data_IF_484237091057
#
_entry.id   IF_484237091057
#
_cell.length_a   1.000
_cell.length_b   1.000
_cell.length_c   1.000
_cell.angle_alpha   90.00
_cell.angle_beta   90.00
_cell.angle_gamma   90.00
#
_symmetry.space_group_name_H-M   'P 1'
#
loop_
_entity.id
_entity.type
_entity.pdbx_description
1 polymer ?
#
# COMPACT_ATOMS: atom_id res chain seq x y z
N UNK A 1 -11.88 -20.60 -13.22
CA UNK A 1 -11.22 -19.55 -14.17
C UNK A 1 -11.35 -17.58 -13.51
N UNK A 2 -12.35 -17.44 -12.89
CA UNK A 2 -12.07 -16.27 -11.94
C UNK A 2 -10.64 -16.17 -10.77
N UNK A 3 -10.34 -17.41 -10.39
CA UNK A 3 -9.63 -17.17 -9.31
C UNK A 3 -8.16 -16.93 -10.23
N UNK A 4 -7.69 -16.98 -11.42
CA UNK A 4 -6.60 -17.41 -12.36
C UNK A 4 -6.76 -15.46 -12.80
N UNK A 5 -8.00 -15.49 -12.50
CA UNK A 5 -7.97 -13.36 -12.94
C UNK A 5 -7.84 -12.94 -11.91
N UNK A 6 -7.93 -12.70 -10.89
CA UNK A 6 -8.05 -12.03 -9.67
C UNK A 6 -5.87 -12.46 -9.30
N UNK A 7 -5.75 -13.36 -9.35
CA UNK A 7 -4.11 -13.90 -9.23
C UNK A 7 -3.59 -12.74 -10.50
N UNK A 8 -3.90 -12.53 -11.79
CA UNK A 8 -3.27 -12.33 -12.84
C UNK A 8 -3.30 -10.28 -12.22
N UNK A 9 -4.18 -9.85 -11.49
CA UNK A 9 -4.76 -8.57 -11.03
C UNK A 9 -3.12 -8.37 -10.12
N UNK A 10 -3.16 -9.26 -9.17
CA UNK A 10 -2.16 -9.46 -8.12
C UNK A 10 -0.77 -9.47 -8.30
N UNK A 11 -0.46 -10.18 -9.06
CA UNK A 11 0.55 -10.42 -10.11
C UNK A 11 1.06 -8.72 -10.79
N UNK A 12 0.17 -8.16 -11.28
CA UNK A 12 0.59 -6.78 -12.30
C UNK A 12 0.48 -5.95 -11.27
N UNK A 13 0.18 -6.08 -9.91
CA UNK A 13 0.42 -5.09 -8.75
C UNK A 13 1.63 -4.94 -7.84
N UNK A 14 1.64 -6.36 -7.89
CA UNK A 14 3.03 -6.94 -7.35
C UNK A 14 4.25 -6.42 -8.53
N UNK A 15 3.79 -6.08 -9.68
CA UNK A 15 5.11 -5.68 -10.77
C UNK A 15 5.03 -4.42 -10.15
N UNK A 16 4.32 -3.68 -10.37
CA UNK A 16 3.90 -2.14 -10.20
C UNK A 16 4.83 -1.94 -8.73
N UNK A 17 4.68 -2.28 -7.39
CA UNK A 17 5.07 -2.17 -6.33
C UNK A 17 6.67 -2.46 -6.36
N UNK A 18 7.27 -3.82 -7.04
CA UNK A 18 8.76 -3.86 -7.47
C UNK A 18 9.35 -2.74 -7.92
N UNK A 19 8.95 -1.82 -8.64
CA UNK A 19 9.45 -0.11 -9.42
C UNK A 19 9.99 0.32 -8.31
N UNK A 20 9.20 0.36 -7.02
CA UNK A 20 9.31 1.50 -6.01
C UNK A 20 10.04 0.74 -4.71
N UNK A 21 10.81 1.33 -4.58
CA UNK A 21 11.80 0.56 -3.60
C UNK A 21 11.11 1.13 -2.21
N UNK A 22 10.12 2.09 -2.41
CA UNK A 22 10.11 2.75 -0.65
C UNK A 22 8.29 2.19 -0.25
N UNK A 23 7.55 1.17 -1.12
CA UNK A 23 6.27 0.85 -1.00
C UNK A 23 6.02 -0.37 0.28
N UNK A 24 7.27 -1.60 -0.19
CA UNK A 24 7.63 -2.69 -0.01
C UNK A 24 6.26 -3.37 1.51
N UNK A 25 5.48 -3.57 0.69
CA UNK A 25 3.84 -4.52 1.82
C UNK A 25 3.27 -3.27 1.65
N UNK A 26 3.26 -1.79 1.05
CA UNK A 26 2.29 -0.89 0.87
C UNK A 26 0.82 -1.36 0.69
N UNK A 27 0.61 -1.86 -0.85
CA UNK A 27 -0.37 -2.91 -1.38
C UNK A 27 -1.17 -3.57 -0.63
N UNK A 28 -0.18 -3.98 -0.25
CA UNK A 28 -0.66 -5.20 0.90
C UNK A 28 -1.34 -4.93 2.13
N UNK A 29 -1.01 -3.70 2.79
CA UNK A 29 -1.53 -3.00 4.20
C UNK A 29 -2.51 -2.08 3.83
N UNK A 30 -2.59 -1.53 2.75
CA UNK A 30 -3.66 -0.73 1.98
C UNK A 30 -4.91 -1.87 1.70
N UNK A 31 -4.89 -3.00 1.71
CA UNK A 31 -5.55 -4.06 1.13
C UNK A 31 -6.33 -4.57 2.52
N UNK A 32 -5.60 -4.85 3.61
CA UNK A 32 -6.05 -5.34 4.98
C UNK A 32 -6.82 -4.22 5.44
N UNK A 33 -5.99 -3.27 5.67
CA UNK A 33 -6.62 -2.28 6.35
C UNK A 33 -8.03 -1.78 5.54
N UNK A 34 -8.49 -2.33 4.55
CA UNK A 34 -9.13 -1.90 3.67
C UNK A 34 -10.52 -2.49 4.37
N UNK A 35 -9.95 -4.48 3.89
CA UNK A 35 -11.37 -5.40 4.60
C UNK A 35 -11.48 -5.26 5.48
N UNK A 36 -10.53 -4.88 7.22
CA UNK A 36 -10.74 -4.64 8.21
C UNK A 36 -11.62 -3.65 8.31
N UNK A 37 -11.59 -2.35 7.75
CA UNK A 37 -12.32 -1.65 8.16
C UNK A 37 -13.75 -1.77 7.32
N UNK A 38 -13.91 -2.42 6.19
CA UNK A 38 -15.10 -2.73 5.92
C UNK A 38 -15.87 -3.85 6.48
N UNK A 39 -15.48 -5.15 6.80
CA UNK A 39 -16.49 -5.94 8.12
C UNK A 39 -16.55 -4.69 9.14
N UNK A 40 -15.80 -3.74 9.69
CA UNK A 40 -16.09 -3.24 11.02
C UNK A 40 -17.07 -2.41 11.03
N UNK A 41 -17.63 -2.12 9.69
CA UNK A 41 -18.76 -0.98 9.45
C UNK A 41 -20.25 -1.84 9.00
N UNK A 42 -20.08 -3.06 8.80
CA UNK A 42 -21.12 -4.32 8.82
C UNK A 42 -21.54 -4.75 7.34
N UNK A 43 -20.15 -4.54 6.30
CA UNK A 43 -20.24 -5.00 4.97
C UNK A 43 -20.12 -6.33 4.92
N UNK A 44 -20.63 -6.85 4.09
CA UNK A 44 -20.59 -8.80 3.54
C UNK A 44 -18.87 -8.83 3.19
N UNK A 45 -18.86 -10.26 3.64
CA UNK A 45 -17.73 -10.86 3.42
C UNK A 45 -16.86 -10.28 2.21
N UNK A 46 -18.00 -10.92 0.99
CA UNK A 46 -17.24 -10.73 -0.20
C UNK A 46 -17.37 -9.32 -1.18
N UNK A 47 -18.39 -8.12 -0.53
CA UNK A 47 -17.87 -6.62 -0.48
C UNK A 47 -16.68 -6.15 -0.02
N UNK A 48 -16.14 -6.24 1.65
CA UNK A 48 -14.83 -6.65 2.40
C UNK A 48 -13.86 -7.54 1.51
N UNK A 49 -13.89 -7.82 0.53
CA UNK A 49 -12.62 -9.01 -0.15
C UNK A 49 -12.79 -8.07 -1.59
N UNK A 50 -14.00 -7.72 -1.70
CA UNK A 50 -13.89 -6.85 -3.10
C UNK A 50 -13.08 -5.24 -3.11
N UNK A 51 -13.45 -4.83 -1.56
CA UNK A 51 -12.59 -3.60 -1.27
C UNK A 51 -11.24 -3.88 -1.44
N UNK A 52 -11.00 -4.81 -0.73
CA UNK A 52 -9.57 -5.67 -0.06
C UNK A 52 -8.53 -5.65 -1.65
N UNK A 53 -8.98 -6.05 -2.40
CA UNK A 53 -8.49 -6.14 -4.09
C UNK A 53 -8.45 -4.79 -4.61
N UNK A 54 -9.64 -3.92 -4.55
CA UNK A 54 -9.20 -2.29 -4.50
C UNK A 54 -8.25 -1.88 -3.86
N UNK A 55 -8.25 -2.32 -3.01
CA UNK A 55 -6.91 -1.23 -2.12
C UNK A 55 -5.45 -2.05 -2.79
N UNK A 56 -5.36 -3.20 -3.04
CA UNK A 56 -4.37 -3.91 -3.57
C UNK A 56 -4.20 -3.56 -4.80
N UNK A 57 -4.92 -2.69 -5.61
CA UNK A 57 -4.62 -2.35 -6.94
C UNK A 57 -4.63 -0.57 -7.12
N UNK A 58 -4.67 -0.18 -5.99
CA UNK A 58 -5.85 1.32 -6.19
C UNK A 58 -4.09 2.21 -7.00
N UNK A 59 -2.95 1.46 -6.64
CA UNK A 59 -1.36 2.59 -7.60
C UNK A 59 -0.60 1.64 -8.91
N UNK A 60 -1.59 1.09 -9.35
CA UNK A 60 -1.56 0.39 -10.80
C UNK A 60 -0.88 1.23 -11.74
N UNK A 61 -1.99 2.48 -11.81
CA UNK A 61 -1.00 3.54 -13.08
C UNK A 61 0.20 4.24 -12.78
N UNK A 62 0.91 3.75 -11.64
CA UNK A 62 2.07 4.19 -10.81
C UNK A 62 3.12 3.66 -12.03
N UNK A 63 3.17 2.87 -12.61
CA UNK A 63 3.77 1.92 -13.93
C UNK A 63 3.97 3.11 -15.14
N UNK A 64 2.83 3.75 -15.27
CA UNK A 64 3.13 5.24 -16.94
C UNK A 64 4.14 6.04 -16.25
N UNK A 65 4.17 6.33 -14.47
CA UNK A 65 5.02 7.70 -14.19
C UNK A 65 6.70 7.24 -14.53
N UNK A 66 7.19 8.58 -14.67
CA UNK A 66 8.50 8.17 -15.01
C UNK A 66 9.53 8.20 -13.47
N UNK A 67 10.45 7.27 -13.78
CA UNK A 67 11.66 6.75 -12.70
C UNK A 67 12.11 7.85 -11.91
N UNK A 68 12.22 9.01 -12.44
CA UNK A 68 13.12 10.17 -12.04
C UNK A 68 12.27 11.20 -11.52
N UNK A 69 11.05 10.76 -11.64
CA UNK A 69 9.61 11.40 -10.72
C UNK A 69 9.33 10.38 -9.88
N UNK A 70 9.32 9.19 -9.93
CA UNK A 70 8.92 8.32 -8.86
C UNK A 70 9.58 7.87 -7.86
N UNK A 71 10.95 8.15 -8.00
CA UNK A 71 11.91 7.82 -7.39
C UNK A 71 12.60 8.62 -6.65
N UNK A 72 12.12 9.83 -6.96
CA UNK A 72 12.84 11.12 -6.46
C UNK A 72 13.09 11.51 -4.91
N UNK A 73 14.11 11.73 -4.20
CA UNK A 73 14.69 11.71 -3.09
C UNK A 73 14.46 13.34 -2.41
N UNK A 74 14.02 13.84 -3.30
CA UNK A 74 13.87 15.72 -3.07
C UNK A 74 12.35 15.82 -2.97
N UNK A 75 11.41 17.02 -2.48
CA UNK A 75 10.26 17.15 -2.65
C UNK A 75 10.04 17.53 -4.27
N UNK A 76 8.68 16.91 -4.82
CA UNK A 76 8.19 17.09 -6.29
C UNK A 76 7.81 18.77 -6.12
N UNK A 77 8.02 19.25 -7.70
CA UNK A 77 7.63 20.47 -7.92
C UNK A 77 6.21 19.81 -8.35
N UNK A 78 5.82 21.25 -8.13
CA UNK A 78 4.26 21.40 -8.99
C UNK A 78 3.86 20.88 -10.38
N UNK A 79 4.91 20.84 -11.38
CA UNK A 79 4.85 20.10 -12.26
C UNK A 79 5.29 18.39 -12.36
N UNK A 80 5.76 17.95 -11.80
CA UNK A 80 6.17 16.92 -10.90
C UNK A 80 5.18 16.28 -10.50
N UNK A 81 4.36 17.00 -9.40
CA UNK A 81 3.17 16.19 -8.53
C UNK A 81 2.38 16.08 -9.77
N UNK A 82 1.74 17.19 -11.02
CA UNK A 82 0.98 16.67 -11.58
C UNK A 82 1.41 15.90 -12.93
N UNK A 83 2.19 15.04 -12.92
CA UNK A 83 2.41 13.80 -13.64
C UNK A 83 1.94 12.86 -12.50
N UNK A 84 2.43 13.30 -11.21
CA UNK A 84 2.03 11.90 -10.29
C UNK A 84 0.51 11.86 -9.83
N UNK A 85 -0.54 12.91 -10.24
CA UNK A 85 -1.84 12.82 -9.91
C UNK A 85 -2.08 12.12 -11.48
N UNK A 86 -1.50 11.88 -12.66
CA UNK A 86 -2.09 11.12 -13.42
C UNK A 86 -2.58 9.98 -13.59
N UNK A 87 -1.64 9.04 -12.76
CA UNK A 87 -1.69 7.73 -12.26
C UNK A 87 -3.15 7.21 -12.04
N UNK A 88 -4.21 7.56 -11.22
CA UNK A 88 -5.71 7.01 -11.28
C UNK A 88 -6.15 7.08 -12.86
N UNK A 89 -5.91 7.92 -13.90
CA UNK A 89 -6.21 7.62 -15.04
C UNK A 89 -5.40 6.14 -15.94
N UNK A 90 -4.23 6.68 -15.73
CA UNK A 90 -3.22 5.11 -16.08
C UNK A 90 -3.93 3.86 -15.78
N UNK A 91 -4.29 4.00 -14.46
CA UNK A 91 -4.61 2.49 -13.60
C UNK A 91 -6.00 2.32 -14.54
N UNK A 92 -6.79 3.21 -14.27
CA UNK A 92 -8.33 2.65 -14.91
C UNK A 92 -8.02 2.52 -16.49
N UNK A 93 -7.25 2.84 -17.42
CA UNK A 93 -7.24 2.97 -19.20
C UNK A 93 -6.52 1.14 -19.37
N UNK A 94 -5.35 1.02 -18.26
CA UNK A 94 -4.62 0.03 -18.20
C UNK A 94 -5.45 -1.55 -17.64
N UNK A 95 -6.41 -1.56 -16.73
CA UNK A 95 -7.75 -2.27 -16.75
C UNK A 95 -8.83 -2.57 -16.99
N UNK A 96 -9.40 -1.52 -17.92
CA UNK A 96 -10.50 -1.27 -18.95
C UNK A 96 -10.54 -2.38 -19.51
N UNK A 97 -10.46 -3.38 -19.97
CA UNK A 97 -10.18 -4.48 -20.91
C UNK A 97 -10.56 -5.66 -20.12
N UNK A 98 -9.87 -5.66 -18.83
CA UNK A 98 -9.71 -7.17 -17.88
C UNK A 98 -10.99 -7.35 -17.39
N UNK A 99 -11.32 -8.49 -17.66
CA UNK A 99 -12.86 -8.77 -17.15
C UNK A 99 -13.48 -9.01 -15.81
N UNK A 100 -12.49 -8.59 -15.10
CA UNK A 100 -12.53 -7.94 -13.19
C UNK A 100 -12.32 -6.29 -13.23
N UNK A 101 -12.67 -5.84 -14.53
CA UNK A 101 -12.23 -4.27 -14.15
C UNK A 101 -13.32 -3.60 -13.40
N UNK A 102 -14.67 -3.79 -13.65
CA UNK A 102 -15.66 -3.62 -12.91
C UNK A 102 -15.68 -3.73 -11.53
N UNK A 103 -15.03 -4.39 -10.65
CA UNK A 103 -14.70 -4.68 -9.42
C UNK A 103 -13.98 -3.90 -8.71
N UNK A 104 -13.05 -3.18 -9.25
CA UNK A 104 -11.72 -2.73 -8.91
C UNK A 104 -11.65 -0.88 -9.35
N UNK A 105 -12.03 -0.87 -10.41
CA UNK A 105 -12.31 0.24 -11.40
C UNK A 105 -12.52 1.61 -10.60
N UNK A 106 -13.40 2.13 -9.85
CA UNK A 106 -13.25 3.08 -8.84
C UNK A 106 -12.12 3.43 -7.52
N UNK A 107 -11.93 1.85 -6.91
CA UNK A 107 -10.61 2.12 -6.02
C UNK A 107 -9.66 3.02 -6.99
N UNK A 108 -9.13 2.54 -8.05
CA UNK A 108 -7.96 3.03 -8.95
C UNK A 108 -8.08 3.98 -9.70
N UNK A 109 -9.38 4.54 -9.64
CA UNK A 109 -9.89 6.22 -10.15
C UNK A 109 -9.88 6.93 -8.97
N UNK A 110 -10.72 6.73 -8.42
CA UNK A 110 -10.60 7.92 -7.57
C UNK A 110 -10.28 7.69 -5.82
N UNK A 111 -8.87 7.18 -5.29
CA UNK A 111 -8.95 6.75 -4.43
C UNK A 111 -8.29 8.01 -3.74
N UNK A 112 -7.69 9.26 -4.41
CA UNK A 112 -7.35 10.36 -4.21
C UNK A 112 -8.59 11.78 -4.32
N UNK A 113 -9.07 11.40 -4.36
CA UNK A 113 -10.52 12.14 -4.29
C UNK A 113 -11.03 12.39 -2.95
N UNK A 114 -11.56 13.70 -2.77
CA UNK A 114 -11.83 14.36 -1.23
C UNK A 114 -12.91 15.12 -1.27
N UNK A 115 -13.96 14.98 -0.60
CA UNK A 115 -15.50 14.98 -0.15
C UNK A 115 -15.88 16.67 -0.48
N UNK A 116 -14.43 17.55 -0.17
CA UNK A 116 -15.11 18.30 -0.57
C UNK A 116 -14.08 19.05 -1.88
N UNK A 117 -14.27 18.32 -3.10
CA UNK A 117 -14.13 18.44 -4.26
C UNK A 117 -12.38 18.85 -4.56
N UNK A 118 -11.85 19.01 -3.43
CA UNK A 118 -10.54 18.98 -4.13
C UNK A 118 -9.14 18.48 -4.15
N UNK A 119 -9.85 16.79 -4.23
CA UNK A 119 -8.93 15.69 -4.87
C UNK A 119 -9.04 15.63 -6.95
N UNK A 120 -8.58 14.48 -7.28
CA UNK A 120 -8.33 14.56 -7.97
C UNK A 120 -8.20 13.07 -8.52
N UNK A 121 -8.51 12.94 -10.04
CA UNK A 121 -8.57 13.06 -11.27
C UNK A 121 -9.58 14.11 -11.38
N UNK A 122 -10.94 13.91 -11.27
CA UNK A 122 -12.37 14.88 -11.51
C UNK A 122 -12.27 15.71 -10.29
N UNK A 123 -12.20 15.73 -9.08
CA UNK A 123 -12.67 16.62 -8.20
C UNK A 123 -14.35 16.56 -7.64
N UNK A 124 -14.19 15.31 -7.54
CA UNK A 124 -15.55 14.53 -7.31
C UNK A 124 -16.16 14.73 -5.77
N UNK A 125 -17.07 15.27 -5.46
CA UNK A 125 -17.60 15.65 -4.13
C UNK A 125 -18.25 14.01 -3.43
N UNK A 126 -18.60 14.64 -2.50
CA UNK A 126 -18.93 13.29 -1.46
C UNK A 126 -19.63 12.45 -1.79
N UNK A 127 -21.29 12.88 -2.34
CA UNK A 127 -21.84 11.43 -3.04
C UNK A 127 -21.52 11.17 -4.25
N UNK A 128 -20.64 11.83 -4.73
CA UNK A 128 -19.87 11.11 -6.10
C UNK A 128 -18.78 10.41 -6.10
N UNK A 129 -18.11 10.20 -4.90
CA UNK A 129 -17.37 9.60 -4.65
C UNK A 129 -17.62 7.92 -4.28
N UNK A 130 -17.50 6.77 -5.48
CA UNK A 130 -17.80 5.23 -4.85
C UNK A 130 -17.22 5.45 -3.23
N UNK A 131 -18.22 4.06 -2.63
CA UNK A 131 -17.75 4.32 -1.09
C UNK A 131 -16.45 3.67 -1.00
N UNK A 132 -15.86 2.42 -1.68
CA UNK A 132 -14.79 1.55 -1.98
C UNK A 132 -13.51 2.95 -1.58
N UNK A 133 -13.83 3.49 -2.34
CA UNK A 133 -12.91 4.66 -2.68
C UNK A 133 -12.33 5.79 -1.68
N UNK A 134 -13.34 6.18 -0.68
CA UNK A 134 -13.19 5.98 0.80
C UNK A 134 -12.47 6.01 1.30
N UNK A 135 -13.26 4.75 1.30
CA UNK A 135 -12.46 4.08 2.20
C UNK A 135 -10.39 3.37 1.97
N UNK A 136 -10.88 3.19 0.77
CA UNK A 136 -8.86 3.19 0.36
C UNK A 136 -8.24 4.12 0.39
N UNK A 137 -8.77 5.40 0.29
CA UNK A 137 -8.28 6.71 0.31
C UNK A 137 -7.82 6.79 1.75
N UNK A 138 -8.79 7.29 2.70
CA UNK A 138 -8.70 6.98 4.46
C UNK A 138 -7.53 6.12 4.42
N UNK A 139 -7.50 4.81 4.52
CA UNK A 139 -6.13 3.72 4.86
C UNK A 139 -5.27 3.85 3.90
N UNK A 140 -5.18 4.22 2.74
CA UNK A 140 -3.86 4.89 2.42
C UNK A 140 -2.70 5.70 2.76
N UNK A 141 -3.55 7.18 3.32
CA UNK A 141 -3.22 8.00 3.95
C UNK A 141 -2.52 7.42 5.49
N UNK A 142 -3.25 6.77 6.41
CA UNK A 142 -3.16 6.29 7.16
C UNK A 142 -1.89 5.23 6.81
N UNK A 143 -1.69 4.74 5.97
CA UNK A 143 -0.40 3.87 5.61
C UNK A 143 1.07 4.64 5.41
N UNK A 144 0.47 5.62 4.63
CA UNK A 144 1.77 6.86 4.37
C UNK A 144 2.05 7.15 5.56
N UNK A 145 1.30 7.54 6.24
CA UNK A 145 1.97 8.75 7.92
C UNK A 145 2.65 7.22 8.47
N UNK A 146 2.05 6.37 9.00
CA UNK A 146 2.51 4.95 9.65
C UNK A 146 3.61 4.21 9.05
N UNK A 147 4.23 4.97 7.76
CA UNK A 147 5.32 4.26 7.00
C UNK A 147 6.51 5.08 6.58
N UNK A 148 7.47 4.98 6.51
CA UNK A 148 8.70 5.51 6.14
C UNK A 148 8.63 5.91 4.61
N UNK A 149 9.02 7.32 4.11
CA UNK A 149 8.92 7.46 2.94
C UNK A 149 9.88 8.66 2.82
N UNK A 150 10.58 8.90 1.26
CA UNK A 150 12.13 9.00 0.95
C UNK A 150 12.28 10.23 1.95
N UNK A 151 11.28 11.21 2.04
CA UNK A 151 11.30 12.49 3.07
C UNK A 151 10.83 12.67 4.74
N UNK A 152 10.58 11.29 5.17
CA UNK A 152 9.52 11.54 5.99
C UNK A 152 10.02 10.05 7.21
N UNK A 153 10.35 9.91 8.14
CA UNK A 153 10.16 8.71 8.92
C UNK A 153 8.58 8.62 9.38
N UNK A 154 7.88 7.29 9.63
CA UNK A 154 6.97 6.95 9.95
C UNK A 154 6.70 8.00 11.36
N UNK A 155 5.72 8.32 11.37
CA UNK A 155 4.78 9.03 12.96
C UNK A 155 4.25 8.15 13.33
N UNK A 156 4.09 8.52 14.75
CA UNK A 156 3.08 7.58 15.70
C UNK A 156 1.84 7.72 15.13
N UNK A 157 1.19 6.42 15.63
CA UNK A 157 -0.11 6.31 14.92
C UNK A 157 -1.04 7.33 15.75
N UNK A 158 -0.80 7.72 16.91
CA UNK A 158 -1.41 8.59 17.61
C UNK A 158 -1.87 10.01 16.87
N UNK A 159 -0.62 10.64 16.03
CA UNK A 159 0.05 11.40 15.50
C UNK A 159 -0.81 11.23 13.82
N UNK A 160 -1.01 9.98 13.67
CA UNK A 160 -1.30 9.95 12.45
C UNK A 160 -3.17 9.88 12.09
N UNK A 161 -3.55 9.96 13.48
CA UNK A 161 -5.02 9.68 13.36
C UNK A 161 -5.32 10.87 13.95
N UNK A 162 -4.76 12.22 14.69
CA UNK A 162 -4.92 13.43 14.41
C UNK A 162 -5.43 14.34 13.24
N UNK A 163 -4.36 13.72 12.29
CA UNK A 163 -3.85 14.25 10.98
C UNK A 163 -5.45 13.96 10.48
N UNK A 164 -5.95 12.90 10.18
CA UNK A 164 -7.29 11.68 10.29
C UNK A 164 -8.11 13.00 10.36
N UNK A 165 -8.25 13.28 11.32
CA UNK A 165 -9.57 14.20 12.42
C UNK A 165 -9.38 15.24 11.49
N UNK A 166 -8.20 15.77 11.96
CA UNK A 166 -8.03 17.10 10.98
C UNK A 166 -8.80 17.60 9.61
N UNK A 167 -8.48 16.09 8.65
CA UNK A 167 -9.40 16.26 7.55
C UNK A 167 -10.70 15.59 7.53
N UNK A 168 -11.52 14.96 8.71
CA UNK A 168 -13.17 15.06 9.06
C UNK A 168 -14.19 15.82 8.63
N UNK A 169 -14.60 15.44 7.55
CA UNK A 169 -15.89 15.93 6.67
C UNK A 169 -15.68 16.77 5.53
N UNK A 170 -14.23 17.06 5.48
CA UNK A 170 -13.76 17.53 3.99
C UNK A 170 -12.48 16.74 3.52
N UNK A 171 -11.63 15.84 3.46
CA UNK A 171 -10.81 14.97 2.97
C UNK A 171 -11.32 13.68 3.02
N UNK A 172 -12.11 13.73 4.25
CA UNK A 172 -12.57 11.88 4.73
C UNK A 172 -13.97 12.11 5.42
N UNK A 173 -14.29 10.70 5.19
CA UNK A 173 -15.90 10.49 5.94
C UNK A 173 -15.61 10.01 7.63
N UNK A 174 -16.66 11.05 8.13
CA UNK A 174 -16.08 10.96 9.52
C UNK A 174 -16.90 9.58 10.03
N UNK A 175 -16.97 9.21 9.61
CA UNK A 175 -18.13 7.55 10.29
C UNK A 175 -17.13 7.13 9.95
N UNK A 176 -15.73 6.90 8.81
CA UNK A 176 -15.17 5.81 8.56
C UNK A 176 -14.11 5.94 9.50
N UNK A 177 -13.71 7.40 10.02
CA UNK A 177 -12.84 7.85 10.76
C UNK A 177 -12.99 6.98 11.95
N UNK A 178 -14.34 7.23 12.43
CA UNK A 178 -14.84 6.44 13.57
C UNK A 178 -14.68 4.92 13.90
N UNK A 179 -14.76 4.50 13.08
CA UNK A 179 -14.83 3.00 12.82
C UNK A 179 -12.98 2.68 12.96
N UNK A 180 -12.59 3.40 12.16
CA UNK A 180 -11.22 2.98 12.36
C UNK A 180 -10.11 2.99 13.34
N UNK A 181 -10.87 4.19 14.41
CA UNK A 181 -10.04 4.38 15.47
C UNK A 181 -10.68 3.27 16.65
N UNK A 182 -11.85 2.69 16.42
CA UNK A 182 -12.52 1.93 17.18
C UNK A 182 -11.61 0.33 17.04
N UNK A 183 -10.71 -0.10 15.89
CA UNK A 183 -10.25 -0.72 15.48
C UNK A 183 -8.71 -0.43 15.99
N UNK A 184 -8.33 0.96 15.73
CA UNK A 184 -6.96 1.08 16.99
C UNK A 184 -7.03 0.95 18.32
N UNK A 185 -8.33 1.07 18.80
CA UNK A 185 -8.55 0.70 20.17
C UNK A 185 -8.96 -0.46 20.60
N UNK A 186 -9.32 -1.54 19.95
CA UNK A 186 -8.95 -2.89 20.15
C UNK A 186 -7.91 -3.54 19.60
N UNK A 187 -6.90 -2.60 19.48
CA UNK A 187 -5.30 -3.11 18.72
C UNK A 187 -5.60 -4.08 17.59
N UNK A 188 -6.88 -4.00 17.00
CA UNK A 188 -6.51 -4.97 15.36
C UNK A 188 -6.10 -4.35 14.29
N UNK A 189 -5.60 -3.29 14.96
CA UNK A 189 -4.56 -2.53 13.57
C UNK A 189 -3.28 -3.28 13.66
N UNK A 190 -2.27 -3.92 14.81
CA UNK A 190 -1.54 -4.18 15.29
C UNK A 190 -1.17 -5.06 14.47
N UNK A 191 -0.99 -5.82 13.50
CA UNK A 191 -0.74 -6.85 13.00
C UNK A 191 -0.23 -6.53 11.30
N UNK A 192 -0.96 -5.36 10.88
CA UNK A 192 -1.19 -4.81 9.80
C UNK A 192 0.22 -3.94 9.83
N UNK A 193 0.12 -2.57 10.73
CA UNK A 193 0.92 -1.80 10.87
C UNK A 193 2.31 -2.11 11.40
N UNK A 194 3.43 -1.49 10.41
CA UNK A 194 4.46 -2.45 10.54
C UNK A 194 5.10 -3.32 10.10
N UNK A 195 4.35 -3.65 9.26
CA UNK A 195 4.21 -4.76 8.85
C UNK A 195 4.30 -4.87 7.13
N UNK A 196 5.19 -5.88 6.80
CA UNK A 196 5.17 -5.55 5.02
C UNK A 196 4.70 -6.82 4.47
N UNK A 197 4.24 -7.85 5.27
CA UNK A 197 3.15 -9.29 4.81
C UNK A 197 3.08 -9.43 6.38
N UNK A 198 1.81 -10.97 5.83
CA UNK A 198 1.24 -11.30 7.55
C UNK A 198 2.61 -11.97 8.26
N UNK A 199 2.80 -11.13 9.35
CA UNK A 199 4.08 -11.64 10.01
C UNK A 199 5.37 -11.18 9.63
N UNK A 200 5.50 -10.57 8.72
CA UNK A 200 6.45 -10.01 8.52
C UNK A 200 6.96 -8.63 9.21
N UNK A 201 7.69 -8.43 9.93
CA UNK A 201 8.19 -7.03 10.16
C UNK A 201 8.77 -6.00 8.94
N UNK A 202 8.19 -4.81 8.97
CA UNK A 202 9.16 -3.96 7.79
C UNK A 202 10.37 -3.67 8.99
N UNK A 203 11.54 -3.48 7.84
CA UNK A 203 13.18 -3.16 8.16
C UNK A 203 13.09 -2.48 7.23
N UNK A 204 13.27 -0.66 7.59
CA UNK A 204 14.20 -0.05 7.07
C UNK A 204 15.78 0.01 6.88
N UNK A 205 15.92 0.51 5.52
CA UNK A 205 17.46 0.48 5.31
C UNK A 205 18.15 2.19 6.40
N UNK A 206 18.64 1.84 7.08
CA UNK A 206 19.22 2.48 8.61
C UNK A 206 19.94 4.09 7.73
N UNK A 207 20.80 3.60 6.86
CA UNK A 207 21.51 5.10 5.84
C UNK A 207 20.53 5.22 4.75
N UNK A 208 19.83 5.00 4.16
CA UNK A 208 18.67 5.59 3.19
C UNK A 208 17.07 5.65 3.49
N UNK A 209 16.67 5.13 4.34
CA UNK A 209 15.39 5.05 4.27
C UNK A 209 14.30 4.20 3.71
N UNK A 210 14.29 3.28 2.29
CA UNK A 210 13.51 2.67 1.76
C UNK A 210 13.26 1.21 2.55
N UNK A 211 12.53 0.33 2.46
CA UNK A 211 11.79 -1.13 2.77
C UNK A 211 13.04 -2.04 2.10
N UNK A 212 13.48 -3.12 3.15
CA UNK A 212 14.44 -3.35 2.81
C UNK A 212 13.26 -5.05 2.49
N UNK A 213 13.07 -5.88 1.88
CA UNK A 213 12.84 -7.10 1.90
C UNK A 213 12.80 -8.19 2.07
N UNK A 214 12.36 -8.51 3.39
CA UNK A 214 12.99 -9.59 4.59
C UNK A 214 11.77 -10.70 3.95
N UNK A 215 12.67 -12.16 3.41
CA UNK A 215 11.77 -13.46 3.08
C UNK A 215 11.31 -13.72 4.47
N UNK A 216 10.21 -13.91 4.54
CA UNK A 216 9.40 -14.78 5.67
C UNK A 216 10.42 -15.69 6.43
N UNK A 217 10.99 -16.55 5.15
CA UNK A 217 12.17 -17.33 6.44
C UNK A 217 12.98 -16.94 6.98
N UNK A 218 13.32 -15.25 6.70
CA UNK A 218 14.76 -15.25 7.79
C UNK A 218 15.04 -15.59 8.68
N UNK A 219 15.87 -15.10 9.22
CA UNK A 219 16.39 -15.58 10.78
C UNK A 219 17.61 -14.20 11.01
N UNK A 220 18.01 -14.66 12.21
CA UNK A 220 19.27 -13.45 12.72
C UNK A 220 20.01 -14.39 12.02
N UNK A 221 21.21 -13.32 11.58
CA UNK A 221 22.50 -13.93 10.28
C UNK A 221 22.13 -13.85 8.83
N UNK A 222 20.60 -13.49 8.44
CA UNK A 222 20.45 -13.47 7.33
C UNK A 222 20.64 -12.28 6.48
N UNK A 223 21.50 -12.10 5.28
CA UNK A 223 21.59 -11.02 4.86
C UNK A 223 20.13 -10.52 4.06
N UNK A 224 20.04 -9.08 4.06
CA UNK A 224 19.21 -8.50 2.78
C UNK A 224 20.19 -7.22 2.16
N UNK A 225 19.77 -6.83 1.36
CA UNK A 225 19.76 -5.79 0.07
C UNK A 225 19.15 -4.48 0.24
N UNK A 226 20.05 -3.52 0.68
CA UNK A 226 19.53 -2.15 0.09
C UNK A 226 19.10 -1.71 -1.31
N UNK A 227 18.01 -1.55 -2.47
CA UNK A 227 17.53 -1.82 -3.78
C UNK A 227 18.33 -0.06 -4.33
N UNK A 228 18.50 0.85 -3.10
CA UNK A 228 18.32 2.45 -3.63
C UNK A 228 19.58 2.62 -3.12
N UNK A 229 20.34 2.07 -2.57
CA UNK A 229 21.61 2.09 -2.11
C UNK A 229 22.97 1.13 -2.06
N UNK A 230 22.56 0.17 -2.77
CA UNK A 230 23.13 -0.68 -2.32
C UNK A 230 24.04 -1.69 -1.32
N UNK A 231 23.69 -1.03 -0.04
CA UNK A 231 23.92 -1.43 1.01
C UNK A 231 23.68 -2.94 1.40
N UNK A 232 24.76 -3.55 2.14
CA UNK A 232 24.30 -4.91 2.90
C UNK A 232 24.06 -5.14 4.29
N UNK A 233 23.05 -6.02 4.58
CA UNK A 233 22.95 -5.62 5.86
C UNK A 233 22.24 -6.86 6.42
N UNK A 234 23.07 -7.45 7.58
CA UNK A 234 22.87 -8.65 8.04
C UNK A 234 21.48 -8.40 9.49
N UNK A 235 21.09 -9.74 9.20
CA UNK A 235 19.01 -9.17 10.24
C UNK A 235 19.60 -9.62 11.34
N UNK A 236 19.35 -9.01 12.54
CA UNK A 236 19.09 -9.22 13.90
C UNK A 236 17.86 -9.30 14.53
N UNK A 237 17.40 -10.83 14.68
CA UNK A 237 15.92 -10.71 14.97
C UNK A 237 15.67 -10.42 17.23
N UNK A 238 15.09 -8.90 17.16
CA UNK A 238 15.20 -8.98 18.26
C UNK A 238 13.25 -8.64 19.12
N UNK A 239 13.19 -9.84 19.77
CA UNK A 239 11.72 -10.19 20.05
C UNK A 239 10.86 -10.38 18.68
N UNK A 240 10.13 -9.60 18.36
CA UNK A 240 9.29 -9.68 17.25
C UNK A 240 9.44 -8.77 15.83
N UNK A 241 11.05 -7.62 15.91
CA UNK A 241 11.23 -7.32 15.34
C UNK A 241 12.63 -7.02 14.57
N UNK A 242 13.03 -6.99 13.33
CA UNK A 242 14.38 -6.95 12.29
C UNK A 242 15.28 -5.92 12.90
N UNK A 243 16.06 -5.97 13.49
CA UNK A 243 17.19 -4.97 13.19
C UNK A 243 18.08 -5.00 12.11
N UNK A 244 18.91 -4.14 10.67
CA UNK A 244 19.62 -4.13 10.15
C UNK A 244 20.72 -3.47 9.94
N UNK A 245 21.62 -4.13 10.64
CA UNK A 245 23.26 -4.10 10.63
C UNK A 245 24.30 -3.68 8.92
N UNK A 246 24.25 -2.57 8.85
CA UNK A 246 25.27 -2.68 7.95
C UNK A 246 26.89 -3.14 7.78
N UNK A 247 26.64 -4.61 6.89
CA UNK A 247 28.23 -5.14 6.71
C UNK A 247 28.80 -4.59 5.67
N UNK A 248 28.30 -4.14 4.69
CA UNK A 248 28.57 -3.84 3.65
C UNK A 248 27.95 -3.29 2.23
N UNK A 249 28.37 -3.09 1.11
CA UNK A 249 27.84 -2.43 -0.38
C UNK A 249 27.97 -4.00 -1.46
N UNK A 250 27.23 -4.00 -1.87
CA UNK A 250 27.00 -5.43 -3.14
C UNK A 250 27.25 -4.64 -4.17
N UNK A 251 28.36 -5.22 -4.84
CA UNK A 251 28.38 -4.94 -6.41
C UNK A 251 27.51 -5.80 -7.72
N UNK A 252 27.09 -7.11 -6.79
CA UNK A 252 26.08 -7.87 -7.48
C UNK A 252 24.77 -7.51 -7.89
N UNK A 253 24.50 -7.13 -9.56
CA UNK A 253 23.12 -6.93 -9.38
C UNK A 253 22.23 -7.55 -9.69
N UNK A 254 22.21 -8.33 -8.82
CA UNK A 254 21.49 -10.09 -8.73
C UNK A 254 20.46 -10.01 -7.39
N UNK A 255 21.63 -9.38 -6.46
CA UNK A 255 20.77 -9.17 -5.11
C UNK A 255 20.14 -8.20 -4.65
N UNK A 256 19.92 -7.14 -6.35
CA UNK A 256 19.25 -5.82 -5.98
C UNK A 256 18.19 -5.88 -6.82
N UNK A 257 18.11 -7.17 -7.06
CA UNK A 257 16.18 -7.22 -8.00
C UNK A 257 15.44 -7.41 -7.37
N UNK A 258 13.73 -7.18 -7.40
CA UNK A 258 13.04 -7.30 -6.78
C UNK A 258 12.65 -8.47 -7.14
N UNK A 259 12.09 -9.44 -5.63
CA UNK A 259 11.27 -10.39 -5.84
C UNK A 259 9.68 -10.52 -5.74
N UNK A 260 8.73 -10.75 -6.45
CA UNK A 260 7.77 -10.75 -5.99
C UNK A 260 7.18 -11.37 -4.50
N UNK A 261 6.45 -10.63 -3.64
CA UNK A 261 5.48 -11.53 -3.16
C UNK A 261 5.03 -11.99 -2.90
N UNK A 262 5.44 -13.41 -3.08
CA UNK A 262 4.55 -14.68 -3.31
C UNK A 262 3.55 -14.85 -2.01
N UNK A 263 4.12 -14.89 -0.63
CA UNK A 263 3.34 -15.27 0.16
C UNK A 263 2.19 -14.14 -0.25
N UNK A 264 2.26 -13.08 0.09
CA UNK A 264 1.27 -11.83 0.32
C UNK A 264 -0.26 -12.54 -0.98
N UNK A 265 0.72 -12.66 -2.07
CA UNK A 265 -0.67 -13.28 -3.47
C UNK A 265 -1.32 -14.83 -2.87
N UNK A 266 -0.15 -15.13 -2.14
CA UNK A 266 -0.95 -16.43 -1.95
C UNK A 266 -1.77 -16.71 -0.85
N UNK A 267 -1.68 -15.52 0.25
CA UNK A 267 -2.42 -15.37 1.44
C UNK A 267 -3.68 -15.20 1.09
N UNK A 268 -3.50 -13.36 0.36
CA UNK A 268 -4.52 -13.01 -0.27
C UNK A 268 -5.91 -14.09 -1.36
N UNK A 269 -5.06 -14.83 -1.79
CA UNK A 269 -5.64 -15.45 -2.70
C UNK A 269 -6.75 -16.51 -1.84
N UNK A 270 -6.47 -16.77 -0.66
CA UNK A 270 -7.41 -17.56 0.19
C UNK A 270 -8.95 -17.23 0.43
N UNK A 271 -8.57 -15.74 0.63
CA UNK A 271 -9.90 -14.73 0.80
C UNK A 271 -10.79 -14.93 0.03
N UNK A 272 -10.09 -14.67 -1.82
CA UNK A 272 -10.85 -14.58 -3.11
C UNK A 272 -11.46 -16.16 -3.88
N UNK A 273 -10.73 -17.04 -3.04
CA UNK A 273 -11.37 -18.64 -3.86
C UNK A 273 -12.45 -18.84 -3.53
N UNK A 274 -12.99 -18.58 -4.55
CA UNK A 274 -14.60 -18.88 -4.25
C UNK A 274 -15.46 -18.33 -4.06
N UNK A 275 -15.50 -16.95 -3.59
CA UNK A 275 -16.19 -15.55 -3.58
C UNK A 275 -17.07 -14.63 -4.30
N UNK A 276 -16.39 -14.58 -6.43
CA UNK A 276 -16.44 -14.16 -7.19
C UNK A 276 -16.74 -14.99 -8.66
N UNK A 277 -17.31 -16.26 -7.61
CA UNK A 277 -18.39 -17.46 -8.92
C UNK A 277 -19.38 -17.61 -9.14
#
# INVERSE_FOLDING_TARGET
MTDSLIKSLLVLADAVEARDPYTGGHIWRVSQFSKLLAVKIGLSEKEAVQISLGGYLHDLGKIGIPDDILKKKGKLSEEEYAVIKTHPLIGQNLIKEHPLSDLVCNPILEHHEKLDGTGYPYGLGEDEIAFSSKIIGLVDVLDALTSTRPYRREMPISKAFQILDAGSGTHFDSNLITHLKELKENEDLSHIIGHSSPGIPLVTCPVCGPVLTVPRTARTGDVVFCRACKGKYELHLNLDKFDAEMVGMTENPVELQPELNSDAVNELMKDFVGKFG
#
